data_IF_614322859766
#
_entry.id   IF_614322859766
#
_cell.length_a   1.000
_cell.length_b   1.000
_cell.length_c   1.000
_cell.angle_alpha   90.00
_cell.angle_beta   90.00
_cell.angle_gamma   90.00
#
_symmetry.space_group_name_H-M   'P 1'
#
loop_
_entity.id
_entity.type
_entity.pdbx_description
1 polymer ?
#
# COMPACT_ATOMS: atom_id res chain seq x y z
N UNK A 1 0.04 0.84 -15.82
CA UNK A 1 -0.87 0.90 -14.76
C UNK A 1 -1.29 -0.31 -14.16
N UNK A 2 -1.27 -0.72 -13.04
CA UNK A 2 -1.44 -2.43 -13.23
C UNK A 2 -3.06 -2.39 -12.64
N UNK A 3 -3.47 -3.25 -13.16
CA UNK A 3 -5.00 -3.67 -13.14
C UNK A 3 -5.65 -3.90 -11.42
N UNK A 4 -6.47 -4.01 -10.62
CA UNK A 4 -7.14 -4.47 -9.39
C UNK A 4 -6.65 -5.94 -10.04
N UNK A 5 -5.96 -7.26 -9.47
CA UNK A 5 -6.27 -8.56 -9.19
C UNK A 5 -5.58 -8.92 -7.97
N UNK A 6 -5.66 -10.65 -7.90
CA UNK A 6 -4.94 -10.86 -6.32
C UNK A 6 -3.60 -11.20 -6.38
N UNK A 7 -2.56 -10.74 -7.40
CA UNK A 7 -1.40 -10.55 -7.19
C UNK A 7 -1.17 -9.10 -7.12
N UNK A 8 -2.01 -8.01 -7.57
CA UNK A 8 -1.55 -6.63 -6.93
C UNK A 8 -2.40 -6.91 -5.78
N UNK A 9 -3.33 -7.28 -4.77
CA UNK A 9 -3.58 -7.54 -4.07
C UNK A 9 -2.48 -8.29 -3.14
N UNK A 10 -2.29 -9.19 -3.04
CA UNK A 10 -0.88 -9.43 -2.42
C UNK A 10 0.11 -9.18 -2.53
N UNK A 11 0.78 -8.35 -3.34
CA UNK A 11 1.95 -6.54 -3.23
C UNK A 11 1.33 -6.00 -2.61
N UNK A 12 0.50 -5.37 -2.53
CA UNK A 12 -0.18 -4.40 -1.88
C UNK A 12 -0.36 -4.43 -0.22
N UNK A 13 -1.01 -5.24 0.37
CA UNK A 13 -0.91 -5.62 1.59
C UNK A 13 0.67 -6.41 1.71
N UNK A 14 1.85 -6.72 1.25
CA UNK A 14 3.07 -7.21 1.91
C UNK A 14 3.70 -5.49 1.30
N UNK A 15 3.37 -4.73 1.04
CA UNK A 15 3.72 -3.25 1.03
C UNK A 15 3.67 -3.04 2.28
N UNK A 16 2.03 -3.06 3.32
CA UNK A 16 1.87 -2.68 4.17
C UNK A 16 2.26 -3.46 5.38
N UNK A 17 2.51 -4.55 5.17
CA UNK A 17 3.05 -5.40 6.05
C UNK A 17 4.89 -5.34 7.05
N UNK A 18 5.09 -4.52 5.63
CA UNK A 18 6.54 -4.20 5.48
C UNK A 18 6.37 -2.79 6.31
N UNK A 19 5.37 -1.98 6.02
CA UNK A 19 5.89 -0.47 6.61
C UNK A 19 5.07 -0.73 8.51
N UNK A 20 4.03 -1.87 8.63
CA UNK A 20 3.77 -2.14 9.95
C UNK A 20 3.71 -1.17 11.10
N UNK A 21 2.99 -0.13 11.07
CA UNK A 21 3.07 1.11 11.66
C UNK A 21 2.68 1.14 13.24
N UNK A 22 1.43 -0.36 13.58
CA UNK A 22 1.30 -0.48 14.63
C UNK A 22 2.45 -1.73 15.26
N UNK A 23 3.18 -2.33 14.22
CA UNK A 23 4.34 -3.82 14.99
C UNK A 23 3.42 -5.06 14.77
N UNK A 24 2.37 -5.09 14.42
CA UNK A 24 1.79 -6.59 14.23
C UNK A 24 1.57 -7.51 13.15
N UNK A 25 2.46 -6.69 12.14
CA UNK A 25 2.57 -7.70 10.90
C UNK A 25 3.15 -9.32 11.07
N UNK A 26 3.90 -9.67 12.41
CA UNK A 26 4.34 -10.85 12.32
C UNK A 26 3.20 -12.19 12.59
N UNK A 27 2.29 -11.23 13.66
CA UNK A 27 1.33 -12.13 14.25
C UNK A 27 0.34 -12.04 13.28
N UNK A 28 -0.31 -10.46 12.79
CA UNK A 28 -1.51 -10.79 11.98
C UNK A 28 -1.45 -10.14 10.77
N UNK A 29 -1.04 -11.11 9.71
CA UNK A 29 -0.95 -10.81 8.09
C UNK A 29 -2.07 -9.88 7.36
N UNK A 30 -3.17 -9.75 8.43
CA UNK A 30 -4.61 -9.20 7.64
C UNK A 30 -4.71 -8.02 7.96
N UNK A 31 -4.49 -6.97 8.99
CA UNK A 31 -4.62 -6.19 9.95
C UNK A 31 -4.72 -4.71 9.00
N UNK A 32 -3.87 -5.05 7.93
CA UNK A 32 -3.81 -3.75 7.23
C UNK A 32 -4.83 -4.00 5.88
N UNK A 33 -5.78 -4.95 5.84
CA UNK A 33 -6.25 -5.37 4.45
C UNK A 33 -7.55 -4.22 4.30
N UNK A 34 -8.36 -3.71 5.44
CA UNK A 34 -9.28 -2.48 5.43
C UNK A 34 -8.45 -1.28 4.58
N UNK A 35 -7.42 -1.12 4.41
CA UNK A 35 -6.34 -0.36 3.71
C UNK A 35 -6.44 -0.45 2.19
N UNK A 36 -6.71 -1.57 1.80
CA UNK A 36 -6.57 -2.55 0.40
C UNK A 36 -7.35 -1.86 -0.56
N UNK A 37 -8.54 -1.76 -0.38
CA UNK A 37 -9.74 -1.62 -1.10
C UNK A 37 -9.75 -0.12 -1.48
N UNK A 38 -9.80 0.98 -0.14
CA UNK A 38 -9.76 2.42 -0.37
C UNK A 38 -8.57 2.48 -1.15
N UNK A 39 -6.66 2.11 -1.22
CA UNK A 39 -6.00 2.94 -1.82
C UNK A 39 -6.00 2.53 -2.84
N UNK A 40 -6.65 0.62 -3.56
CA UNK A 40 -7.07 0.46 -5.23
C UNK A 40 -8.00 1.71 -5.60
N UNK A 41 -8.76 2.29 -4.96
CA UNK A 41 -9.75 2.76 -5.23
C UNK A 41 -8.90 4.60 -6.08
N UNK A 42 -8.33 5.01 -5.04
CA UNK A 42 -7.53 6.04 -5.08
C UNK A 42 -6.44 6.13 -6.38
N UNK A 43 -5.73 4.91 -6.45
CA UNK A 43 -4.57 4.75 -7.05
C UNK A 43 -5.77 4.80 -8.82
N UNK A 44 -6.69 3.87 -8.69
CA UNK A 44 -7.28 3.92 -9.76
C UNK A 44 -7.92 5.65 -10.77
N UNK A 45 -8.37 5.66 -9.34
CA UNK A 45 -8.67 7.33 -9.39
C UNK A 45 -7.76 8.85 -10.15
N UNK A 46 -6.41 7.88 -10.01
CA UNK A 46 -5.29 8.91 -10.64
C UNK A 46 -4.66 9.59 -9.18
N UNK A 47 -5.04 8.67 -7.74
CA UNK A 47 -4.34 9.73 -6.80
C UNK A 47 -2.89 9.63 -6.47
N UNK A 48 -2.23 11.10 -6.25
CA UNK A 48 -0.99 10.80 -6.44
C UNK A 48 -0.08 11.03 -5.25
N UNK A 49 1.51 11.15 -4.67
CA UNK A 49 1.62 10.55 -3.45
C UNK A 49 1.36 11.35 -2.48
N UNK A 50 1.11 12.57 -2.78
CA UNK A 50 0.20 13.42 -1.41
C UNK A 50 -1.25 13.20 -1.24
N UNK A 51 -2.11 13.13 -2.30
CA UNK A 51 -2.89 12.28 -1.82
C UNK A 51 -2.95 10.65 -1.22
N UNK A 52 -2.29 9.90 -1.54
CA UNK A 52 -1.78 8.77 -0.43
C UNK A 52 -1.53 8.96 0.86
N UNK A 53 -0.36 9.77 0.61
CA UNK A 53 0.30 10.17 2.14
C UNK A 53 -0.74 10.71 3.15
N UNK A 54 -1.81 11.85 2.32
CA UNK A 54 -2.81 12.36 3.69
C UNK A 54 -3.72 11.10 3.89
N UNK A 55 -4.40 10.43 2.83
CA UNK A 55 -4.79 9.23 3.22
C UNK A 55 -4.80 8.45 4.15
N UNK A 56 -3.25 7.83 3.59
CA UNK A 56 -2.75 6.86 4.90
C UNK A 56 -2.89 7.65 6.28
N UNK A 57 -2.76 8.83 6.61
CA UNK A 57 -2.27 9.75 8.10
C UNK A 57 -3.25 10.00 8.57
N UNK A 58 -4.41 10.18 7.58
CA UNK A 58 -5.89 9.99 7.84
C UNK A 58 -6.24 8.52 8.65
N UNK A 59 -5.76 7.64 7.92
CA UNK A 59 -6.64 6.19 8.71
C UNK A 59 -5.39 5.60 10.00
N UNK A 60 -4.16 6.68 10.29
CA UNK A 60 -3.28 6.22 11.45
C UNK A 60 -3.66 7.07 12.73
N UNK A 61 -3.84 7.87 12.21
CA UNK A 61 -4.63 9.24 13.09
C UNK A 61 -6.54 8.68 13.64
N UNK A 62 -6.88 8.72 13.01
CA UNK A 62 -8.67 8.32 12.98
C UNK A 62 -9.03 7.00 13.33
N UNK A 63 -8.65 5.61 12.73
CA UNK A 63 -9.29 4.47 12.31
C UNK A 63 -7.97 3.73 13.44
N UNK A 64 -6.54 3.84 13.35
CA UNK A 64 -5.71 3.15 14.01
C UNK A 64 -5.54 3.31 15.73
N UNK A 65 -6.31 5.38 16.08
CA UNK A 65 -5.51 6.06 16.52
C UNK A 65 -4.11 5.75 17.16
N UNK A 66 -3.41 6.10 16.18
CA UNK A 66 -1.77 6.24 15.95
C UNK A 66 -1.50 7.86 16.40
N UNK A 67 -0.47 8.55 16.89
CA UNK A 67 0.36 9.60 16.98
C UNK A 67 0.57 10.28 15.27
N UNK A 68 0.62 11.55 15.34
CA UNK A 68 0.34 11.78 13.85
C UNK A 68 2.01 12.08 13.62
N UNK A 69 3.17 11.93 15.08
CA UNK A 69 4.62 11.26 14.23
C UNK A 69 4.47 10.57 13.66
N UNK A 70 3.85 9.53 13.74
CA UNK A 70 3.77 8.26 12.52
C UNK A 70 3.55 8.75 11.03
N UNK A 71 4.65 9.39 10.32
CA UNK A 71 5.14 9.64 8.56
C UNK A 71 4.80 8.46 7.94
N UNK A 72 3.51 8.43 7.35
CA UNK A 72 3.34 7.33 5.82
C UNK A 72 3.87 8.15 4.23
N UNK A 73 4.76 9.25 4.62
CA UNK A 73 4.97 9.49 3.47
C UNK A 73 6.21 8.55 2.44
N UNK A 74 7.23 7.76 3.54
CA UNK A 74 8.22 6.98 3.06
C UNK A 74 7.00 5.68 2.18
N UNK A 75 6.25 5.36 2.79
CA UNK A 75 5.30 4.45 2.37
C UNK A 75 4.21 4.67 0.74
N UNK A 76 3.78 6.44 1.13
CA UNK A 76 2.89 6.93 -0.16
C UNK A 76 3.91 6.41 -1.35
N UNK A 77 4.87 7.02 -1.04
CA UNK A 77 6.17 6.59 -2.26
C UNK A 77 6.69 5.32 -2.75
N UNK A 78 6.54 4.83 -1.81
CA UNK A 78 6.52 3.23 -2.44
C UNK A 78 5.61 2.33 -3.01
N UNK A 79 4.32 2.79 -2.53
CA UNK A 79 2.59 2.20 -3.54
C UNK A 79 2.54 3.16 -4.79
N UNK A 80 3.07 4.09 -4.60
CA UNK A 80 2.82 5.34 -5.86
C UNK A 80 3.99 4.69 -6.95
N UNK A 81 5.67 4.13 -6.55
CA UNK A 81 6.56 3.94 -7.48
C UNK A 81 6.42 2.37 -7.87
N UNK A 82 5.43 1.07 -6.86
CA UNK A 82 5.46 0.34 -7.17
C UNK A 82 3.81 0.25 -8.58
N UNK A 83 2.45 1.12 -8.26
CA UNK A 83 1.97 1.43 -8.82
C UNK A 83 1.92 1.67 -10.39
N UNK A 84 2.87 2.41 -10.62
CA UNK A 84 3.13 3.01 -11.99
C UNK A 84 4.07 2.20 -12.35
N UNK A 85 4.71 1.31 -11.80
CA UNK A 85 6.20 -0.13 -12.17
C UNK A 85 5.37 -0.26 -13.36
N UNK A 86 6.12 -0.56 -14.21
CA UNK A 86 5.42 -1.78 -15.45
C UNK A 86 4.88 -3.19 -14.76
N UNK A 87 4.07 -3.71 -14.75
CA UNK A 87 4.36 -5.15 -14.76
C UNK A 87 5.48 -6.19 -15.13
N UNK A 88 6.21 -6.62 -14.38
CA UNK A 88 7.29 -7.54 -14.45
C UNK A 88 6.97 -8.62 -15.31
N UNK A 89 6.65 -8.38 -16.75
CA UNK A 89 6.83 -9.23 -17.84
C UNK A 89 7.49 -10.84 -16.84
N UNK A 90 6.56 -11.83 -16.68
CA UNK A 90 7.38 -13.35 -16.66
C UNK A 90 8.62 -13.36 -17.44
N UNK A 91 9.60 -12.93 -17.20
CA UNK A 91 10.94 -13.62 -17.79
C UNK A 91 11.49 -14.32 -17.52
N UNK A 92 10.71 -15.47 -17.26
CA UNK A 92 11.14 -16.67 -17.28
C UNK A 92 11.76 -17.12 -18.84
N UNK A 93 12.60 -16.80 -19.89
CA UNK A 93 13.21 -17.29 -20.76
C UNK A 93 14.23 -18.44 -19.78
N UNK A 94 13.98 -19.72 -19.44
CA UNK A 94 14.58 -20.74 -18.93
C UNK A 94 15.19 -21.08 -20.56
N UNK A 95 16.46 -21.08 -21.22
CA UNK A 95 16.70 -21.84 -22.33
C UNK A 95 17.31 -23.50 -21.47
#
# INVERSE_FOLDING_TARGET
MRSWNTSAQKDLRRLLNEWDPIGVADDVQDEYDCLIGPLFRKLHGGADRAEIGEFLRHELEDHFGLPSSRTPEALAIRVIAWWTAPDAVDGVDRR
#
